data_IF_516542626079
#
_entry.id   IF_516542626079
#
_cell.length_a   1.000
_cell.length_b   1.000
_cell.length_c   1.000
_cell.angle_alpha   90.00
_cell.angle_beta   90.00
_cell.angle_gamma   90.00
#
_symmetry.space_group_name_H-M   'P 1'
#
loop_
_entity.id
_entity.type
_entity.pdbx_description
1 polymer ?
#
# COMPACT_ATOMS: atom_id res chain seq x y z
N UNK A 1 -30.86 4.69 -3.31
CA UNK A 1 -29.61 4.12 -4.15
C UNK A 1 -29.88 4.22 -5.63
N UNK A 2 -28.58 5.13 -6.12
CA UNK A 2 -28.69 6.12 -7.25
C UNK A 2 -28.25 4.65 -8.15
N UNK A 3 -29.12 4.39 -9.34
CA UNK A 3 -28.40 3.75 -9.94
C UNK A 3 -27.63 4.53 -10.96
N UNK A 4 -26.60 4.22 -11.24
CA UNK A 4 -25.84 4.84 -12.57
C UNK A 4 -25.88 4.48 -13.85
N UNK A 5 -26.30 5.12 -14.82
CA UNK A 5 -26.51 4.54 -16.08
C UNK A 5 -25.07 4.03 -16.41
N UNK A 6 -24.44 2.70 -17.66
CA UNK A 6 -23.14 3.06 -17.48
C UNK A 6 -22.71 3.63 -18.85
N UNK A 7 -21.49 4.74 -18.48
CA UNK A 7 -20.64 4.52 -19.90
C UNK A 7 -19.84 6.22 -19.78
N UNK A 8 -20.34 7.38 -19.08
CA UNK A 8 -19.88 8.88 -19.14
C UNK A 8 -19.84 8.98 -18.18
N UNK A 9 -17.98 10.05 -17.95
CA UNK A 9 -17.55 10.36 -16.28
C UNK A 9 -18.78 11.09 -15.68
N UNK A 10 -19.57 11.99 -16.39
CA UNK A 10 -20.75 12.73 -16.05
C UNK A 10 -21.22 11.80 -15.11
N UNK A 11 -21.43 10.59 -15.17
CA UNK A 11 -22.45 9.24 -14.37
C UNK A 11 -22.28 9.45 -13.06
N UNK A 12 -21.13 9.78 -12.32
CA UNK A 12 -20.25 10.13 -11.28
C UNK A 12 -20.95 12.02 -10.34
N UNK A 13 -21.16 12.74 -11.16
CA UNK A 13 -21.96 13.79 -10.86
C UNK A 13 -22.17 13.79 -9.38
N UNK A 14 -23.75 13.03 -9.42
CA UNK A 14 -24.59 12.97 -8.34
C UNK A 14 -23.67 12.14 -6.91
N UNK A 15 -22.92 11.21 -7.38
CA UNK A 15 -22.12 10.64 -6.51
C UNK A 15 -21.03 11.70 -5.39
N UNK A 16 -20.30 12.21 -6.48
CA UNK A 16 -19.17 13.86 -6.44
C UNK A 16 -19.89 14.54 -5.51
N UNK A 17 -21.42 14.85 -5.53
CA UNK A 17 -22.09 15.98 -5.07
C UNK A 17 -21.98 15.60 -3.51
N UNK A 18 -22.78 14.16 -3.46
CA UNK A 18 -23.25 13.33 -1.84
C UNK A 18 -21.98 13.44 -1.30
N UNK A 19 -20.74 13.04 -1.94
CA UNK A 19 -19.34 13.09 -1.19
C UNK A 19 -19.49 14.28 -0.68
N UNK A 20 -19.46 15.62 -1.07
CA UNK A 20 -19.22 16.88 -0.35
C UNK A 20 -17.73 17.17 -0.01
N UNK A 21 -17.83 17.64 0.99
CA UNK A 21 -16.34 17.56 1.41
C UNK A 21 -15.54 17.00 2.74
N UNK A 22 -16.11 15.28 2.19
CA UNK A 22 -15.68 14.19 3.90
C UNK A 22 -14.33 14.35 2.93
N UNK A 23 -13.29 14.14 4.54
CA UNK A 23 -12.03 13.78 4.26
C UNK A 23 -11.80 12.46 3.79
N UNK A 24 -12.51 11.47 4.20
CA UNK A 24 -12.19 9.85 3.82
C UNK A 24 -13.54 9.82 2.77
N UNK A 25 -13.57 8.80 2.09
CA UNK A 25 -13.96 7.86 1.24
C UNK A 25 -13.54 6.63 0.84
N UNK A 26 -14.52 5.51 1.39
CA UNK A 26 -14.31 4.41 1.30
C UNK A 26 -15.03 3.63 0.46
N UNK A 27 -14.26 3.18 -0.43
CA UNK A 27 -14.81 2.49 -1.65
C UNK A 27 -14.32 0.89 -1.82
N UNK A 28 -15.80 0.08 -1.83
CA UNK A 28 -15.40 -1.27 -1.84
C UNK A 28 -15.87 -1.55 -3.00
N UNK A 29 -15.50 -3.20 -3.21
CA UNK A 29 -16.01 -4.35 -4.09
C UNK A 29 -16.03 -5.06 -4.01
N UNK A 30 -17.74 -5.76 -4.94
CA UNK A 30 -18.31 -7.16 -4.58
C UNK A 30 -17.56 -8.06 -4.71
N UNK A 31 -16.37 -8.47 -5.84
CA UNK A 31 -15.38 -9.05 -5.98
C UNK A 31 -13.80 -9.03 -6.25
N UNK A 32 -12.92 -9.71 -5.63
CA UNK A 32 -11.96 -8.99 -6.38
C UNK A 32 -11.87 -10.18 -7.83
N UNK A 33 -10.90 -9.66 -8.86
CA UNK A 33 -10.81 -9.84 -10.24
C UNK A 33 -11.47 -9.38 -11.04
N UNK A 34 -12.46 -8.83 -10.83
CA UNK A 34 -13.31 -8.24 -11.94
C UNK A 34 -13.07 -7.00 -12.76
N UNK A 35 -12.82 -6.79 -13.70
CA UNK A 35 -12.49 -5.50 -14.37
C UNK A 35 -13.13 -4.45 -14.44
N UNK A 36 -14.64 -4.40 -14.19
CA UNK A 36 -15.51 -3.28 -14.04
C UNK A 36 -15.51 -2.74 -12.51
N UNK A 37 -15.01 -3.43 -11.36
CA UNK A 37 -15.27 -3.00 -10.31
C UNK A 37 -13.77 -2.10 -10.46
N UNK A 38 -12.46 -2.72 -11.01
CA UNK A 38 -11.24 -1.51 -10.85
C UNK A 38 -11.46 -0.69 -11.21
N UNK A 39 -12.16 -1.08 -12.78
CA UNK A 39 -12.59 0.28 -13.29
C UNK A 39 -13.11 1.66 -12.88
N UNK A 40 -14.40 1.20 -12.27
CA UNK A 40 -15.02 2.01 -11.96
C UNK A 40 -14.34 2.97 -10.78
N UNK A 41 -13.54 1.78 -9.64
CA UNK A 41 -12.98 2.85 -8.33
C UNK A 41 -11.78 3.61 -8.96
N UNK A 42 -11.16 2.93 -10.49
CA UNK A 42 -10.10 3.77 -10.82
C UNK A 42 -10.74 5.37 -11.28
N UNK A 43 -11.90 5.10 -11.77
CA UNK A 43 -12.62 6.63 -12.60
C UNK A 43 -13.05 7.39 -11.58
N UNK A 44 -14.18 7.43 -10.12
CA UNK A 44 -14.13 7.94 -9.23
C UNK A 44 -13.06 8.09 -8.81
N UNK A 45 -11.82 7.29 -8.25
CA UNK A 45 -10.23 7.90 -7.47
C UNK A 45 -9.91 9.35 -8.34
N UNK A 46 -9.84 8.93 -9.49
CA UNK A 46 -9.39 10.30 -10.52
C UNK A 46 -10.12 11.62 -10.53
N UNK A 47 -11.45 11.08 -10.14
CA UNK A 47 -12.39 12.19 -10.17
C UNK A 47 -12.04 13.28 -8.81
N UNK A 48 -12.04 12.13 -7.46
CA UNK A 48 -11.99 12.93 -6.25
C UNK A 48 -10.37 13.18 -5.83
N UNK A 49 -9.58 12.77 -6.50
CA UNK A 49 -8.36 13.88 -6.99
C UNK A 49 -8.74 14.69 -7.29
N UNK A 50 -8.83 15.05 -8.55
CA UNK A 50 -8.72 15.91 -9.32
C UNK A 50 -9.92 17.25 -9.29
N UNK A 51 -10.89 17.02 -8.56
CA UNK A 51 -12.12 17.89 -8.07
C UNK A 51 -12.30 17.89 -6.75
N UNK A 52 -11.69 16.95 -5.84
CA UNK A 52 -11.92 16.99 -4.41
C UNK A 52 -11.00 17.14 -3.57
N UNK A 53 -9.21 17.12 -4.44
CA UNK A 53 -8.29 17.69 -4.11
C UNK A 53 -7.81 16.26 -2.78
N UNK A 54 -7.91 15.36 -3.44
CA UNK A 54 -7.82 14.25 -2.21
C UNK A 54 -6.21 13.55 -2.98
N UNK A 55 -5.31 13.48 -1.47
CA UNK A 55 -3.92 13.45 -1.72
C UNK A 55 -3.53 11.79 -1.58
N UNK A 56 -4.52 11.16 -0.97
CA UNK A 56 -4.09 9.75 -0.64
C UNK A 56 -4.94 8.88 -1.24
N UNK A 57 -4.64 7.53 -1.53
CA UNK A 57 -5.43 6.42 -2.18
C UNK A 57 -4.51 5.48 -1.20
N UNK A 58 -5.12 5.01 -0.27
CA UNK A 58 -4.83 3.45 -0.11
C UNK A 58 -5.71 1.98 0.18
N UNK A 59 -4.90 1.38 0.01
CA UNK A 59 -5.54 0.42 -0.69
C UNK A 59 -5.27 -1.00 0.25
N UNK A 60 -6.11 -2.11 0.04
CA UNK A 60 -6.17 -3.46 0.49
C UNK A 60 -4.77 -4.30 0.20
N UNK A 61 -3.87 -3.79 0.13
CA UNK A 61 -2.29 -4.21 0.01
C UNK A 61 -1.57 -4.14 0.93
N UNK A 62 -0.43 -5.06 0.62
CA UNK A 62 0.94 -4.69 1.37
C UNK A 62 1.93 -3.47 1.18
N UNK A 63 2.22 -3.48 2.60
CA UNK A 63 2.54 -1.84 2.77
C UNK A 63 3.95 -2.28 1.87
N UNK A 64 4.79 -2.85 1.83
CA UNK A 64 6.22 -2.51 1.36
C UNK A 64 5.93 -2.75 -0.35
N UNK A 65 5.32 -3.65 -1.21
CA UNK A 65 5.08 -3.57 -2.06
C UNK A 65 3.79 -2.17 -3.24
N UNK A 66 2.93 -1.63 -1.81
CA UNK A 66 2.02 -0.40 -2.58
C UNK A 66 3.19 0.79 -2.40
N UNK A 67 4.31 0.62 -1.07
CA UNK A 67 5.59 1.89 -1.09
C UNK A 67 6.16 1.50 -2.28
N UNK A 68 6.92 0.87 -2.95
CA UNK A 68 6.95 1.05 -3.84
C UNK A 68 6.34 1.50 -5.19
N UNK A 69 5.63 1.26 -5.38
CA UNK A 69 4.52 2.05 -6.39
C UNK A 69 4.17 3.33 -5.94
N UNK A 70 4.11 3.62 -4.42
CA UNK A 70 3.96 5.01 -3.95
C UNK A 70 5.26 6.06 -4.90
N UNK A 71 6.61 5.42 -4.43
CA UNK A 71 7.62 5.96 -4.81
C UNK A 71 8.15 6.26 -6.43
N UNK A 72 7.46 5.23 -7.32
CA UNK A 72 7.15 5.21 -8.77
C UNK A 72 6.11 6.59 -8.75
N UNK A 73 4.98 6.46 -8.11
CA UNK A 73 4.12 7.82 -8.54
C UNK A 73 4.81 9.36 -8.26
N UNK A 74 5.51 9.32 -6.85
CA UNK A 74 5.91 10.06 -6.56
C UNK A 74 7.31 10.94 -7.30
N UNK A 75 7.95 9.83 -7.93
CA UNK A 75 9.12 10.26 -8.39
C UNK A 75 10.30 10.24 -7.19
N UNK A 76 10.27 9.50 -6.81
CA UNK A 76 11.63 9.64 -5.86
C UNK A 76 11.80 7.98 -5.59
N UNK A 77 11.70 7.03 -6.46
CA UNK A 77 11.41 5.28 -6.91
C UNK A 77 12.64 5.45 -8.17
N UNK A 78 13.27 3.88 -8.44
CA UNK A 78 14.34 3.78 -9.22
C UNK A 78 13.22 2.85 -10.70
N UNK A 79 12.38 2.82 -10.11
CA UNK A 79 11.24 1.76 -11.42
C UNK A 79 11.24 2.73 -12.57
N UNK A 80 11.27 2.46 -13.76
CA UNK A 80 12.03 2.70 -14.80
C UNK A 80 9.76 3.35 -15.69
N UNK A 81 8.82 2.37 -14.94
CA UNK A 81 8.07 2.59 -15.29
C UNK A 81 6.73 1.64 -14.37
N UNK A 82 5.38 1.89 -14.96
CA UNK A 82 4.15 0.66 -13.58
C UNK A 82 4.39 -0.10 -13.86
N UNK A 83 4.73 -0.96 -14.22
CA UNK A 83 4.98 -2.68 -14.43
C UNK A 83 6.16 -2.84 -13.75
N UNK A 84 7.13 -2.39 -13.55
CA UNK A 84 7.91 -2.38 -12.78
C UNK A 84 7.94 -2.07 -11.69
N UNK A 85 7.37 -1.01 -11.16
CA UNK A 85 6.48 -0.98 -9.75
C UNK A 85 5.83 -1.65 -9.25
N UNK A 86 4.99 -2.03 -9.89
CA UNK A 86 3.77 -3.13 -9.45
C UNK A 86 4.58 -4.31 -9.34
N UNK A 87 5.74 -4.64 -9.70
CA UNK A 87 6.35 -5.96 -9.67
C UNK A 87 6.78 -6.41 -8.25
N UNK A 88 6.36 -5.82 -7.35
CA UNK A 88 6.16 -6.21 -5.91
C UNK A 88 5.02 -7.23 -5.14
N UNK A 89 4.21 -7.29 -5.98
CA UNK A 89 2.95 -7.53 -5.59
C UNK A 89 2.67 -9.50 -6.15
N UNK A 90 3.71 -9.88 -5.30
CA UNK A 90 3.92 -11.30 -5.65
C UNK A 90 2.87 -12.11 -5.07
N UNK A 91 2.70 -11.84 -3.63
CA UNK A 91 2.09 -12.86 -2.76
C UNK A 91 0.39 -13.20 -2.41
N UNK A 92 0.15 -12.19 -3.33
CA UNK A 92 -1.43 -12.27 -4.24
C UNK A 92 -1.46 -13.29 -5.45
N UNK A 93 -2.64 -13.63 -6.15
CA UNK A 93 -2.66 -13.80 -7.48
C UNK A 93 -2.39 -12.35 -8.17
N UNK A 94 -1.34 -12.48 -9.41
CA UNK A 94 -1.33 -11.02 -10.33
C UNK A 94 -2.20 -10.56 -10.75
N UNK A 95 -3.53 -11.18 -11.18
CA UNK A 95 -4.58 -10.31 -11.69
C UNK A 95 -5.15 -9.72 -10.36
N UNK A 96 -4.60 -9.36 -8.76
CA UNK A 96 -5.46 -8.76 -8.10
C UNK A 96 -4.86 -7.43 -8.08
N UNK A 97 -3.72 -7.07 -8.10
CA UNK A 97 -3.27 -5.65 -7.84
C UNK A 97 -1.82 -5.41 -9.19
N UNK A 98 -1.44 -6.60 -10.31
CA UNK A 98 -1.09 -6.42 -11.18
C UNK A 98 -1.59 -7.07 -12.37
N UNK A 99 -2.97 -5.78 -12.56
CA UNK A 99 -3.60 -6.33 -13.87
C UNK A 99 -3.71 -5.02 -14.91
N UNK A 100 -4.83 -4.78 -15.49
CA UNK A 100 -4.82 -3.77 -16.78
C UNK A 100 -4.86 -2.15 -15.91
N UNK A 101 -6.15 -2.61 -15.38
CA UNK A 101 -7.26 -1.47 -14.44
C UNK A 101 -5.87 -0.93 -13.55
N UNK A 102 -5.21 -1.38 -12.48
CA UNK A 102 -4.12 -0.71 -11.93
C UNK A 102 -2.63 -0.42 -12.43
N UNK A 103 -2.73 -1.24 -13.37
CA UNK A 103 -1.63 -0.53 -14.49
C UNK A 103 -1.69 0.69 -15.15
N UNK A 104 -3.23 0.77 -15.42
CA UNK A 104 -3.38 2.48 -16.32
C UNK A 104 -3.62 3.28 -15.21
N UNK A 105 -3.94 2.88 -13.62
CA UNK A 105 -4.13 4.10 -12.98
C UNK A 105 -3.08 4.28 -12.43
N UNK A 106 -2.25 3.57 -12.41
CA UNK A 106 -0.76 3.79 -11.54
C UNK A 106 -0.14 4.64 -12.85
N UNK A 107 0.06 4.21 -13.72
CA UNK A 107 0.62 5.40 -15.06
C UNK A 107 -0.05 6.47 -15.33
N UNK A 108 -1.67 6.54 -14.70
CA UNK A 108 -2.02 8.06 -14.63
C UNK A 108 -1.78 8.85 -13.48
N UNK A 109 -1.73 8.29 -12.52
CA UNK A 109 -1.25 8.70 -11.27
C UNK A 109 -0.36 9.54 -11.38
N UNK A 110 0.71 8.81 -11.66
CA UNK A 110 2.22 8.97 -12.07
C UNK A 110 1.76 10.59 -13.02
N UNK A 111 1.51 10.47 -13.83
CA UNK A 111 1.27 11.41 -14.74
C UNK A 111 0.81 12.75 -14.53
N UNK A 112 -0.87 12.30 -13.81
CA UNK A 112 -1.13 13.29 -12.95
C UNK A 112 0.16 14.10 -12.02
N UNK A 113 0.53 13.55 -11.24
CA UNK A 113 1.73 14.52 -10.37
C UNK A 113 3.00 14.76 -10.66
N UNK A 114 3.18 14.06 -11.91
CA UNK A 114 4.28 14.97 -12.67
C UNK A 114 3.70 16.37 -13.57
N UNK A 115 2.27 16.49 -13.72
CA UNK A 115 1.85 18.10 -14.49
C UNK A 115 1.62 18.77 -12.95
N UNK A 116 1.70 18.31 -11.77
CA UNK A 116 1.61 19.61 -10.57
C UNK A 116 2.81 20.49 -10.41
N UNK A 117 2.86 21.35 -10.47
CA UNK A 117 3.81 22.29 -9.79
C UNK A 117 4.76 21.78 -8.75
N UNK A 118 5.68 21.88 -8.61
CA UNK A 118 7.03 20.94 -7.75
C UNK A 118 7.02 21.14 -6.52
N UNK A 119 5.78 22.45 -5.78
CA UNK A 119 5.73 22.75 -4.64
C UNK A 119 4.60 22.10 -4.43
N UNK A 120 3.46 21.96 -4.75
CA UNK A 120 2.22 20.83 -4.27
C UNK A 120 3.25 19.99 -3.99
N UNK A 121 2.63 18.79 -3.01
CA UNK A 121 2.60 17.57 -2.58
C UNK A 121 2.04 16.39 -3.85
N UNK A 122 2.67 15.33 -3.84
CA UNK A 122 2.29 14.20 -4.89
C UNK A 122 1.15 13.31 -4.58
N UNK A 123 0.38 12.89 -5.11
CA UNK A 123 -0.83 12.12 -4.82
C UNK A 123 0.36 11.26 -4.28
N UNK A 124 0.10 10.19 -3.16
CA UNK A 124 0.51 9.23 -2.35
C UNK A 124 -0.55 8.04 -2.59
N UNK A 125 0.40 6.89 -2.33
CA UNK A 125 -0.44 5.46 -2.85
C UNK A 125 0.47 4.70 -1.43
N UNK A 126 -0.97 4.08 -0.99
CA UNK A 126 -0.55 3.58 0.49
C UNK A 126 -1.18 2.13 0.60
N UNK A 127 -0.65 1.10 1.22
CA UNK A 127 -1.18 -0.04 1.52
C UNK A 127 -1.34 -0.25 3.03
N UNK A 128 -2.51 -1.02 3.47
CA UNK A 128 -3.02 -1.06 4.58
C UNK A 128 -2.90 -2.31 4.80
N UNK A 129 -2.53 -3.47 4.61
CA UNK A 129 -2.54 -4.77 4.56
C UNK A 129 -1.37 -5.42 5.32
N UNK A 130 -1.49 -6.24 6.51
CA UNK A 130 -0.82 -6.22 7.03
C UNK A 130 -0.04 -7.30 7.16
N UNK A 131 -0.20 -8.36 6.07
CA UNK A 131 -0.02 -9.82 5.91
C UNK A 131 2.04 -9.88 5.12
N UNK A 132 2.03 -8.59 5.37
CA UNK A 132 3.47 -8.74 4.37
C UNK A 132 4.75 -8.48 5.50
N UNK A 133 4.85 -9.74 6.52
CA UNK A 133 5.53 -9.78 7.87
C UNK A 133 7.28 -9.87 7.09
N UNK A 134 7.43 -10.93 6.30
CA UNK A 134 8.90 -11.05 6.16
C UNK A 134 9.17 -9.64 5.69
N UNK A 135 8.39 -9.14 3.97
CA UNK A 135 9.20 -7.78 3.48
C UNK A 135 9.20 -6.66 4.12
N UNK A 136 8.38 -6.34 5.16
CA UNK A 136 8.27 -5.45 6.30
C UNK A 136 9.44 -5.94 7.27
N UNK A 137 10.12 -6.52 7.65
CA UNK A 137 11.29 -6.70 8.25
C UNK A 137 12.45 -6.95 7.70
N UNK A 138 12.51 -6.99 6.07
CA UNK A 138 12.94 -6.66 5.07
C UNK A 138 13.09 -5.42 4.70
N UNK A 139 12.13 -4.88 4.88
CA UNK A 139 12.39 -2.75 4.75
C UNK A 139 12.93 -2.29 5.95
N UNK A 140 12.36 -2.67 7.23
CA UNK A 140 13.08 -1.92 7.97
C UNK A 140 14.26 -2.28 8.34
N UNK A 141 14.86 -3.70 8.24
CA UNK A 141 16.33 -4.12 8.58
C UNK A 141 17.44 -3.13 7.05
N UNK A 142 16.88 -3.08 5.52
CA UNK A 142 17.58 -2.34 4.62
C UNK A 142 17.42 -0.85 4.69
N UNK A 143 16.31 0.20 5.72
CA UNK A 143 16.63 0.88 6.01
C UNK A 143 17.59 1.82 7.14
N UNK A 144 17.41 0.75 7.99
CA UNK A 144 18.62 0.69 9.00
C UNK A 144 19.65 0.49 8.95
N UNK A 145 20.44 -0.07 8.02
CA UNK A 145 21.58 -0.30 6.92
C UNK A 145 21.90 0.58 6.28
N UNK A 146 21.00 1.51 5.75
CA UNK A 146 21.47 2.52 5.51
C UNK A 146 21.98 3.61 6.33
N UNK A 147 21.13 3.76 7.37
CA UNK A 147 21.60 5.36 8.59
C UNK A 147 22.05 4.90 9.79
N UNK A 148 21.92 3.53 10.07
CA UNK A 148 22.33 2.92 11.60
C UNK A 148 22.49 1.65 11.53
N UNK A 149 24.01 1.22 10.97
CA UNK A 149 24.24 -0.14 10.57
C UNK A 149 24.11 -1.35 12.16
N UNK A 150 24.66 -0.45 12.96
CA UNK A 150 24.42 -0.98 14.64
C UNK A 150 23.30 -1.40 15.04
N UNK A 151 22.25 -0.48 14.91
CA UNK A 151 20.45 -0.88 15.17
C UNK A 151 20.10 -1.71 14.08
N UNK A 152 20.85 -2.07 13.01
CA UNK A 152 20.40 -3.20 11.71
C UNK A 152 20.52 -4.06 12.37
N UNK A 153 22.11 -4.60 13.10
CA UNK A 153 22.61 -5.40 13.55
C UNK A 153 21.59 -6.15 15.05
N UNK A 154 20.47 -5.28 15.55
CA UNK A 154 19.72 -5.53 16.74
C UNK A 154 18.75 -5.53 16.11
N UNK A 155 18.00 -5.35 14.79
CA UNK A 155 16.73 -5.48 14.62
C UNK A 155 16.77 -7.31 13.84
N UNK A 156 18.25 -7.30 13.30
CA UNK A 156 18.19 -8.84 12.43
C UNK A 156 18.31 -10.15 13.96
N UNK A 157 18.58 -9.79 15.47
CA UNK A 157 18.54 -10.55 16.09
C UNK A 157 17.42 -10.43 17.05
N UNK A 158 16.06 -9.19 17.15
CA UNK A 158 14.84 -8.97 17.94
C UNK A 158 14.20 -10.28 16.69
N UNK A 159 14.58 -9.89 15.18
CA UNK A 159 13.46 -10.96 14.14
C UNK A 159 13.81 -11.66 13.57
N UNK A 160 14.86 -12.56 14.69
CA UNK A 160 15.22 -13.95 14.67
C UNK A 160 14.42 -14.75 15.27
N UNK A 161 13.65 -14.07 15.83
CA UNK A 161 12.35 -15.11 16.92
C UNK A 161 11.45 -16.25 15.69
N UNK A 162 11.43 -15.06 14.71
CA UNK A 162 10.75 -15.77 13.18
C UNK A 162 10.96 -16.65 12.82
N UNK A 163 12.38 -16.84 12.56
CA UNK A 163 13.39 -17.97 11.83
C UNK A 163 12.98 -19.30 12.22
N UNK A 164 12.40 -19.35 13.38
CA UNK A 164 11.50 -20.68 13.68
C UNK A 164 10.12 -21.12 13.02
N UNK A 165 9.79 -20.11 12.24
CA UNK A 165 8.53 -20.59 11.49
C UNK A 165 8.97 -19.95 10.17
N UNK A 166 9.93 -20.28 9.55
CA UNK A 166 9.83 -19.99 7.63
C UNK A 166 9.36 -19.18 7.57
N UNK A 167 9.32 -18.54 6.41
CA UNK A 167 8.36 -17.58 5.34
C UNK A 167 6.79 -18.05 5.74
N UNK A 168 5.89 -19.05 6.55
CA UNK A 168 4.73 -19.47 7.19
C UNK A 168 4.36 -18.75 7.94
N UNK A 169 3.96 -17.05 7.76
CA UNK A 169 2.98 -16.86 8.15
C UNK A 169 1.85 -17.08 9.60
N UNK A 170 1.55 -17.84 9.02
CA UNK A 170 0.06 -18.93 9.44
C UNK A 170 0.51 -19.41 10.28
N UNK A 171 1.57 -20.21 9.93
CA UNK A 171 1.50 -21.08 10.86
C UNK A 171 2.00 -20.55 12.74
N UNK A 172 2.98 -19.29 11.96
CA UNK A 172 3.14 -18.20 13.40
C UNK A 172 1.86 -18.00 14.29
N UNK A 173 1.00 -17.66 13.20
CA UNK A 173 -0.51 -17.15 14.19
C UNK A 173 -1.02 -18.34 14.44
N UNK A 174 -1.23 -19.37 13.53
CA UNK A 174 -1.64 -20.54 14.47
C UNK A 174 -1.17 -20.89 16.19
N UNK A 175 0.61 -21.09 15.83
CA UNK A 175 1.45 -21.60 17.21
C UNK A 175 1.42 -20.84 18.01
N UNK A 176 1.05 -19.28 17.98
CA UNK A 176 0.96 -18.36 19.33
C UNK A 176 -0.56 -18.58 19.58
N UNK A 177 -1.49 -18.34 18.94
CA UNK A 177 -3.03 -18.23 19.19
C UNK A 177 -3.65 -19.49 20.05
N UNK A 178 -2.87 -20.99 19.88
CA UNK A 178 -3.18 -22.04 20.75
C UNK A 178 -1.85 -21.89 21.82
N UNK A 179 -0.95 -21.48 21.89
CA UNK A 179 -0.28 -21.74 23.28
C UNK A 179 1.10 -22.40 23.16
N UNK A 180 0.87 -22.50 21.44
CA UNK A 180 1.95 -23.89 21.03
C UNK A 180 3.71 -23.56 20.90
N UNK A 181 3.54 -22.20 21.05
CA UNK A 181 5.33 -21.75 20.81
C UNK A 181 4.82 -19.87 21.61
N UNK A 182 6.22 -19.66 21.49
CA UNK A 182 6.39 -17.64 22.09
C UNK A 182 5.65 -17.11 21.07
N UNK A 183 5.01 -15.81 21.57
CA UNK A 183 5.22 -14.68 20.86
C UNK A 183 6.28 -13.60 20.66
N UNK A 184 6.31 -13.48 19.24
CA UNK A 184 7.82 -12.55 18.96
C UNK A 184 7.12 -11.29 18.93
N UNK A 185 6.20 -10.86 19.62
CA UNK A 185 5.55 -9.50 20.35
C UNK A 185 6.90 -8.43 20.59
N UNK A 186 6.53 -8.95 21.53
CA UNK A 186 7.86 -8.38 22.71
C UNK A 186 8.73 -7.96 21.81
N UNK A 187 9.42 -8.71 21.38
CA UNK A 187 10.82 -8.22 20.49
C UNK A 187 10.69 -7.46 19.14
N UNK A 188 9.50 -7.52 18.62
CA UNK A 188 8.88 -6.56 17.48
C UNK A 188 8.56 -5.45 18.05
N UNK A 189 7.66 -5.21 19.12
CA UNK A 189 7.31 -3.78 19.67
C UNK A 189 8.97 -3.24 20.28
N UNK A 190 9.43 -4.03 20.85
CA UNK A 190 10.72 -3.09 21.15
C UNK A 190 11.57 -2.79 20.32
N UNK A 191 11.73 -3.31 19.08
CA UNK A 191 12.74 -2.87 17.61
C UNK A 191 11.42 -1.58 17.53
N UNK A 192 10.31 -1.51 17.53
CA UNK A 192 9.81 -0.20 17.05
C UNK A 192 10.16 0.52 17.58
N UNK A 193 9.49 0.49 19.46
CA UNK A 193 10.03 1.87 20.07
C UNK A 193 11.23 2.32 19.96
N UNK A 194 12.40 1.61 19.98
CA UNK A 194 13.66 1.93 19.60
C UNK A 194 14.09 3.15 18.64
N UNK A 195 13.40 2.58 17.74
CA UNK A 195 13.49 3.52 16.39
C UNK A 195 12.80 4.35 16.03
N UNK A 196 11.56 4.96 17.35
CA UNK A 196 10.63 5.97 17.75
C UNK A 196 11.66 6.91 18.33
N UNK A 197 12.27 6.27 19.78
CA UNK A 197 13.28 6.93 20.79
C UNK A 197 14.56 7.57 20.12
N UNK A 198 14.98 6.73 18.82
CA UNK A 198 16.27 7.49 18.15
C UNK A 198 16.04 8.76 16.90
N UNK A 199 14.55 8.40 16.88
CA UNK A 199 14.57 9.18 15.65
C UNK A 199 13.75 10.65 16.29
N UNK A 200 13.71 11.04 17.59
CA UNK A 200 13.18 11.92 18.42
C UNK A 200 14.12 12.67 18.92
#
# INVERSE_FOLDING_TARGET
MYCLEPGELSDYDPLIETIGERRFVLIGEASHGTHEFYRERAQLTKRLIEEKGFDAVAVEADFPDADRVNRFVCGTGNDENAVDALGGFRRFPAWMWRNADVLDFVGWLRSYNDSLPKMLPRVGFFGLDLYSLQTSIDAVIRYLNGVDPEAAAVARKRYSCFDHFDEDTQLYGYSTAFGLSRSCEDEVVEQLLEIYERAA
#
